data_IF_690629768208
#
_entry.id   IF_690629768208
#
_cell.length_a   1.000
_cell.length_b   1.000
_cell.length_c   1.000
_cell.angle_alpha   90.00
_cell.angle_beta   90.00
_cell.angle_gamma   90.00
#
_symmetry.space_group_name_H-M   'P 1'
#
loop_
_entity.id
_entity.type
_entity.pdbx_description
1 polymer ?
#
# COMPACT_ATOMS: atom_id res chain seq x y z
N UNK A 1 -11.97 8.60 13.40
CA UNK A 1 -12.45 8.12 12.06
C UNK A 1 -13.83 8.28 11.91
N UNK A 2 -15.11 8.56 12.48
CA UNK A 2 -16.02 9.07 11.64
C UNK A 2 -16.38 10.87 11.32
N UNK A 3 -15.49 11.25 12.00
CA UNK A 3 -15.36 12.67 11.15
C UNK A 3 -14.33 12.85 9.94
N UNK A 4 -13.45 12.34 10.10
CA UNK A 4 -12.63 12.41 8.99
C UNK A 4 -12.69 11.18 7.80
N UNK A 5 -13.66 10.47 8.44
CA UNK A 5 -14.73 9.47 7.10
C UNK A 5 -15.74 10.34 6.09
N UNK A 6 -16.26 11.25 7.10
CA UNK A 6 -18.01 11.75 6.38
C UNK A 6 -17.24 13.44 5.96
N UNK A 7 -15.88 13.62 6.24
CA UNK A 7 -14.92 14.51 5.38
C UNK A 7 -14.56 14.32 4.37
N UNK A 8 -13.88 13.15 3.73
CA UNK A 8 -12.96 12.38 3.01
C UNK A 8 -14.84 12.38 2.19
N UNK A 9 -15.47 11.60 1.76
CA UNK A 9 -16.94 11.37 1.38
C UNK A 9 -17.23 12.76 0.88
N UNK A 10 -17.49 13.90 1.68
CA UNK A 10 -18.16 15.44 1.68
C UNK A 10 -16.83 15.43 0.37
N UNK A 11 -15.50 15.92 0.65
CA UNK A 11 -14.73 15.98 -0.23
C UNK A 11 -14.64 15.24 -1.93
N UNK A 12 -14.56 14.32 -1.57
CA UNK A 12 -15.43 13.25 -2.81
C UNK A 12 -16.56 13.71 -3.77
N UNK A 13 -17.55 13.60 -2.72
CA UNK A 13 -18.96 14.56 -3.29
C UNK A 13 -18.75 15.76 -4.33
N UNK A 14 -17.96 16.54 -3.53
CA UNK A 14 -17.47 17.83 -3.64
C UNK A 14 -16.86 18.32 -5.18
N UNK A 15 -15.82 16.92 -5.28
CA UNK A 15 -14.77 16.93 -6.32
C UNK A 15 -16.03 16.32 -7.62
N UNK A 16 -16.78 15.38 -7.27
CA UNK A 16 -17.52 15.09 -8.58
C UNK A 16 -18.26 16.21 -8.94
N UNK A 17 -18.93 17.12 -8.65
CA UNK A 17 -19.45 18.18 -8.39
C UNK A 17 -19.10 19.22 -9.10
N UNK A 18 -17.61 19.71 -8.77
CA UNK A 18 -17.18 20.89 -9.24
C UNK A 18 -15.87 20.72 -10.65
N UNK A 19 -15.68 19.16 -10.32
CA UNK A 19 -15.13 19.19 -11.68
C UNK A 19 -13.48 18.88 -11.25
N UNK A 20 -13.45 19.28 -9.79
CA UNK A 20 -12.07 19.64 -9.79
C UNK A 20 -11.01 18.30 -9.16
N UNK A 21 -10.46 17.93 -10.40
CA UNK A 21 -9.25 16.82 -10.55
C UNK A 21 -8.16 17.32 -10.35
N UNK A 22 -7.60 17.99 -9.16
CA UNK A 22 -6.29 18.02 -8.66
C UNK A 22 -5.65 16.77 -7.83
N UNK A 23 -4.68 16.56 -8.15
CA UNK A 23 -4.02 15.40 -7.32
C UNK A 23 -3.86 15.45 -6.05
N UNK A 24 -3.23 16.34 -5.54
CA UNK A 24 -3.04 16.91 -4.24
C UNK A 24 -5.03 17.00 -3.24
N UNK A 25 -5.79 17.32 -3.97
CA UNK A 25 -6.99 17.11 -3.18
C UNK A 25 -7.52 15.19 -3.33
N UNK A 26 -7.84 15.08 -4.73
CA UNK A 26 -7.44 13.54 -4.84
C UNK A 26 -7.11 12.89 -3.47
N UNK A 27 -5.43 12.71 -3.53
CA UNK A 27 -4.61 12.62 -2.52
C UNK A 27 -5.53 12.89 -1.21
N UNK A 28 -5.89 14.13 -0.41
CA UNK A 28 -6.35 14.22 0.65
C UNK A 28 -7.92 13.43 0.77
N UNK A 29 -8.54 13.24 -0.29
CA UNK A 29 -9.89 12.86 -0.23
C UNK A 29 -9.64 11.49 0.12
N UNK A 30 -8.50 10.47 -0.74
CA UNK A 30 -8.17 9.09 -0.01
C UNK A 30 -7.71 8.73 0.74
N UNK A 31 -7.17 9.79 1.80
CA UNK A 31 -6.44 9.50 2.93
C UNK A 31 -7.22 9.62 3.86
N UNK A 32 -8.27 10.47 3.90
CA UNK A 32 -9.59 10.98 4.63
C UNK A 32 -10.07 9.63 4.83
N UNK A 33 -10.58 9.43 3.64
CA UNK A 33 -11.78 8.52 3.05
C UNK A 33 -11.42 7.12 3.22
N UNK A 34 -10.14 6.61 3.11
CA UNK A 34 -9.82 5.18 3.27
C UNK A 34 -8.81 5.25 3.58
N UNK A 35 -7.43 5.71 3.55
CA UNK A 35 -6.34 5.29 4.26
C UNK A 35 -6.31 5.11 5.91
N UNK A 36 -6.95 6.53 6.46
CA UNK A 36 -6.87 6.72 7.67
C UNK A 36 -8.51 5.64 8.26
N UNK A 37 -9.08 4.80 7.76
CA UNK A 37 -9.86 4.49 8.15
C UNK A 37 -9.47 2.64 7.90
N UNK A 38 -8.97 2.70 6.74
CA UNK A 38 -8.53 1.06 6.17
C UNK A 38 -7.42 0.82 7.10
N UNK A 39 -6.28 1.81 7.32
CA UNK A 39 -4.69 0.98 7.76
C UNK A 39 -4.60 1.87 8.84
N UNK A 40 -4.76 3.15 8.82
CA UNK A 40 -3.90 4.25 10.26
C UNK A 40 -4.64 4.36 11.32
N UNK A 41 -5.91 4.42 11.67
CA UNK A 41 -6.53 3.91 12.71
C UNK A 41 -6.37 2.46 13.30
N UNK A 42 -7.10 1.45 12.36
CA UNK A 42 -6.81 -0.04 13.03
C UNK A 42 -5.72 -0.12 13.68
N UNK A 43 -4.27 0.29 13.19
CA UNK A 43 -2.62 -0.03 13.69
C UNK A 43 -3.01 0.72 15.56
N UNK A 44 -3.14 1.88 14.78
CA UNK A 44 -2.98 2.76 16.52
C UNK A 44 -3.66 2.55 17.16
N UNK A 45 -5.53 1.80 16.90
CA UNK A 45 -6.20 1.24 17.86
C UNK A 45 -5.38 0.04 18.67
N UNK A 46 -4.80 -1.41 17.59
CA UNK A 46 -4.32 -2.26 18.09
C UNK A 46 -2.92 -1.84 18.47
N UNK A 47 -2.34 -0.85 18.96
CA UNK A 47 -1.01 -0.30 19.11
C UNK A 47 -1.53 -0.25 20.86
N UNK A 48 -2.59 1.16 20.67
CA UNK A 48 -3.10 1.52 22.00
C UNK A 48 -3.50 0.69 23.26
N UNK A 49 -4.35 -0.85 22.60
CA UNK A 49 -4.98 -1.58 23.27
C UNK A 49 -3.98 -2.82 23.72
N UNK A 50 -2.64 -2.89 23.06
CA UNK A 50 -1.88 -3.40 23.59
C UNK A 50 -0.46 -1.96 24.85
N UNK A 51 -0.88 -1.37 24.73
CA UNK A 51 -0.22 -0.33 25.64
C UNK A 51 0.89 -0.16 25.22
N UNK A 52 1.19 0.38 24.00
CA UNK A 52 2.39 0.90 23.25
C UNK A 52 2.71 2.22 23.75
N UNK A 53 3.73 2.62 23.85
CA UNK A 53 4.31 4.32 23.88
C UNK A 53 3.80 5.01 22.60
N UNK A 54 2.95 6.14 23.39
CA UNK A 54 2.72 7.18 22.45
C UNK A 54 3.23 7.39 20.77
N UNK A 55 4.95 7.11 21.03
CA UNK A 55 5.61 7.15 19.93
C UNK A 55 5.46 6.02 18.55
N UNK A 56 5.23 4.76 19.44
CA UNK A 56 5.06 3.99 18.79
C UNK A 56 3.38 3.84 17.57
N UNK A 57 2.30 4.35 18.53
CA UNK A 57 1.08 4.82 18.26
C UNK A 57 1.04 5.19 17.09
N UNK A 58 1.59 6.60 17.16
CA UNK A 58 1.84 7.69 16.34
C UNK A 58 2.81 7.16 14.61
N UNK A 59 3.74 6.47 14.85
CA UNK A 59 4.32 5.89 14.03
C UNK A 59 3.66 4.99 12.82
N UNK A 60 2.86 3.89 14.06
CA UNK A 60 2.30 2.99 12.87
C UNK A 60 0.70 3.68 12.28
N UNK A 61 0.23 4.63 12.82
CA UNK A 61 -0.90 5.99 12.33
C UNK A 61 -0.19 6.35 11.15
N UNK A 62 1.04 6.73 10.61
CA UNK A 62 1.95 7.30 9.86
C UNK A 62 1.87 6.49 8.83
N UNK A 63 2.54 5.42 9.44
CA UNK A 63 2.79 4.20 8.53
C UNK A 63 1.22 3.79 7.88
N UNK A 64 0.27 3.56 8.73
CA UNK A 64 -0.97 3.04 7.78
C UNK A 64 -1.42 4.26 6.68
N UNK A 65 -1.31 5.13 7.36
CA UNK A 65 -2.05 6.28 6.59
C UNK A 65 -1.25 6.71 5.02
N UNK A 66 1.03 6.18 5.06
CA UNK A 66 1.26 5.90 3.86
C UNK A 66 0.65 5.16 3.13
N UNK A 67 0.79 3.59 3.28
CA UNK A 67 0.30 2.21 3.20
C UNK A 67 -1.19 2.43 2.23
N UNK A 68 -1.91 3.01 3.15
CA UNK A 68 -3.56 3.00 2.83
C UNK A 68 -3.71 4.22 1.43
N UNK A 69 -3.12 4.91 1.75
CA UNK A 69 -3.03 5.94 0.65
C UNK A 69 -2.70 5.25 -0.91
N UNK A 70 -1.51 4.42 -0.99
CA UNK A 70 -0.96 3.73 -1.50
C UNK A 70 -2.21 2.65 -1.81
N UNK A 71 -2.41 1.80 -1.31
CA UNK A 71 -4.04 1.02 -1.53
C UNK A 71 -5.03 1.66 -2.07
N UNK A 72 -5.07 2.72 -1.64
CA UNK A 72 -6.32 3.34 -3.12
C UNK A 72 -5.77 3.71 -4.27
N UNK A 73 -4.25 4.65 -3.93
CA UNK A 73 -4.08 4.86 -5.71
C UNK A 73 -3.79 3.19 -6.37
N UNK A 74 -3.67 2.18 -5.77
CA UNK A 74 -3.54 1.22 -6.68
C UNK A 74 -4.97 0.49 -6.81
N UNK A 75 -6.18 0.87 -5.98
CA UNK A 75 -7.50 0.58 -6.48
C UNK A 75 -8.28 1.29 -7.67
N UNK A 76 -7.85 2.75 -7.51
CA UNK A 76 -8.01 3.56 -8.68
C UNK A 76 -7.18 2.99 -9.76
N UNK A 77 -6.15 2.45 -10.06
CA UNK A 77 -5.80 1.85 -10.76
C UNK A 77 -5.96 0.58 -11.45
N UNK A 78 -6.54 -0.27 -9.91
CA UNK A 78 -7.20 -1.40 -10.80
C UNK A 78 -8.81 -1.13 -11.07
N UNK A 79 -9.38 -0.21 -11.28
CA UNK A 79 -10.42 0.51 -11.28
C UNK A 79 -10.54 0.40 -13.19
N UNK A 80 -9.89 1.07 -13.32
CA UNK A 80 -9.43 1.90 -14.65
C UNK A 80 -8.78 0.47 -15.51
N UNK A 81 -7.51 -0.22 -14.78
CA UNK A 81 -7.65 -1.17 -15.81
C UNK A 81 -7.99 -2.72 -15.71
N UNK A 82 -8.62 -2.98 -14.51
CA UNK A 82 -9.10 -4.57 -13.90
C UNK A 82 -9.28 -5.46 -14.69
N UNK A 83 -8.89 -6.58 -14.34
CA UNK A 83 -9.25 -7.75 -15.29
C UNK A 83 -10.46 -7.84 -14.89
N UNK A 84 -11.67 -8.28 -15.66
CA UNK A 84 -13.14 -8.35 -15.47
C UNK A 84 -13.43 -9.49 -14.66
N UNK A 85 -12.35 -10.66 -15.30
CA UNK A 85 -12.26 -12.01 -14.54
C UNK A 85 -12.01 -12.13 -13.22
N UNK A 86 -11.00 -11.25 -12.45
CA UNK A 86 -10.47 -11.51 -11.55
C UNK A 86 -11.56 -10.05 -10.76
N UNK A 87 -12.19 -8.73 -10.92
CA UNK A 87 -12.77 -8.10 -10.66
C UNK A 87 -14.33 -8.18 -10.21
N UNK A 88 -14.52 -8.89 -11.31
CA UNK A 88 -16.06 -9.06 -11.93
C UNK A 88 -17.11 -8.08 -12.21
N UNK A 89 -16.36 -7.35 -12.78
CA UNK A 89 -16.98 -5.63 -13.60
C UNK A 89 -16.02 -5.15 -14.91
N UNK A 90 -16.89 -4.71 -15.36
CA UNK A 90 -15.90 -4.39 -16.56
C UNK A 90 -14.64 -2.85 -16.84
N UNK A 91 -14.04 -3.64 -17.48
CA UNK A 91 -12.73 -2.37 -17.76
C UNK A 91 -13.23 -0.92 -17.62
N UNK A 92 -12.43 -0.06 -17.03
CA UNK A 92 -12.85 1.45 -17.29
C UNK A 92 -13.95 1.75 -16.35
N UNK A 93 -14.05 0.74 -15.53
CA UNK A 93 -15.50 0.97 -14.54
C UNK A 93 -15.11 2.57 -13.80
N UNK A 94 -14.68 2.85 -13.41
CA UNK A 94 -14.37 4.44 -12.64
C UNK A 94 -14.56 5.61 -13.69
N UNK A 95 -13.90 5.17 -15.09
CA UNK A 95 -13.95 6.18 -16.16
C UNK A 95 -15.06 6.48 -16.30
N UNK A 96 -16.02 5.27 -16.49
CA UNK A 96 -17.18 4.82 -17.16
C UNK A 96 -18.40 5.77 -15.70
N UNK A 97 -17.64 5.85 -15.07
CA UNK A 97 -18.51 6.46 -13.60
C UNK A 97 -18.34 8.14 -13.13
N UNK A 98 -17.82 8.63 -14.27
CA UNK A 98 -16.87 10.09 -14.35
C UNK A 98 -15.61 9.71 -12.84
N UNK A 99 -15.92 9.43 -11.54
CA UNK A 99 -15.19 9.50 -11.24
C UNK A 99 -13.33 10.26 -11.15
N UNK A 100 -13.49 11.61 -10.30
CA UNK A 100 -12.57 12.09 -10.41
C UNK A 100 -11.29 11.65 -9.65
N UNK A 101 -10.72 10.59 -9.52
CA UNK A 101 -9.86 9.55 -9.08
C UNK A 101 -8.00 10.67 -9.13
N UNK A 102 -7.30 10.31 -8.30
CA UNK A 102 -5.71 10.83 -8.23
C UNK A 102 -5.49 9.68 -9.49
N UNK A 103 -5.56 8.87 -10.21
CA UNK A 103 -4.96 8.45 -11.80
C UNK A 103 -5.79 9.31 -12.98
N UNK A 104 -6.73 9.88 -12.56
CA UNK A 104 -6.85 10.79 -13.47
C UNK A 104 -6.86 12.22 -13.68
N UNK A 105 -6.53 12.61 -12.33
CA UNK A 105 -5.90 13.90 -11.88
C UNK A 105 -4.71 14.20 -12.27
N UNK A 106 -4.04 12.49 -11.80
CA UNK A 106 -2.11 13.00 -12.45
C UNK A 106 -2.02 13.06 -14.28
N UNK A 107 -3.22 12.11 -14.77
CA UNK A 107 -3.38 11.95 -16.59
C UNK A 107 -3.52 13.75 -16.93
N UNK A 108 -4.25 14.71 -16.05
CA UNK A 108 -4.32 16.10 -16.59
C UNK A 108 -3.18 16.73 -16.46
N UNK A 109 -2.39 16.58 -15.06
CA UNK A 109 -0.87 17.19 -15.05
C UNK A 109 0.18 17.35 -16.35
N UNK A 110 0.04 15.66 -16.21
CA UNK A 110 0.81 15.21 -17.54
C UNK A 110 0.66 15.75 -19.04
N UNK A 111 -0.95 16.16 -18.97
CA UNK A 111 -1.23 16.22 -21.14
C UNK A 111 -1.03 17.62 -20.45
N UNK A 112 -0.65 18.68 -19.39
CA UNK A 112 -0.79 19.82 -19.13
C UNK A 112 0.89 19.89 -19.45
N UNK A 113 1.43 19.06 -18.61
CA UNK A 113 3.23 19.14 -19.27
C UNK A 113 3.11 19.03 -20.50
N UNK A 114 2.63 17.70 -20.87
CA UNK A 114 3.21 17.39 -22.67
C UNK A 114 2.27 18.24 -23.58
N UNK A 115 1.81 19.21 -23.62
CA UNK A 115 0.53 20.51 -24.10
C UNK A 115 -0.11 19.64 -25.00
N UNK A 116 -0.82 18.35 -24.01
CA UNK A 116 -1.40 17.94 -25.11
C UNK A 116 -3.46 18.29 -24.45
N UNK A 117 -3.38 19.47 -25.24
CA UNK A 117 -5.18 19.75 -25.33
C UNK A 117 -6.29 18.99 -25.77
N UNK A 118 -5.65 17.95 -26.07
CA UNK A 118 -6.94 16.87 -26.58
C UNK A 118 -7.07 16.22 -25.47
N UNK A 119 -6.12 15.58 -24.74
CA UNK A 119 -6.27 14.46 -24.05
C UNK A 119 -6.53 15.22 -22.73
N UNK A 120 -6.68 16.95 -22.51
CA UNK A 120 -7.47 17.31 -21.46
C UNK A 120 -8.20 17.35 -21.68
N UNK A 121 -8.97 17.86 -22.79
CA UNK A 121 -10.63 17.82 -23.33
C UNK A 121 -11.33 16.77 -22.80
N UNK A 122 -10.29 15.44 -23.16
CA UNK A 122 -11.42 14.36 -22.93
C UNK A 122 -11.66 14.04 -21.60
N UNK A 123 -10.25 14.29 -20.49
CA UNK A 123 -10.29 13.97 -19.24
C UNK A 123 -11.50 15.06 -18.72
N UNK A 124 -11.68 16.60 -19.03
CA UNK A 124 -12.96 17.24 -18.79
C UNK A 124 -14.04 16.82 -18.73
N UNK A 125 -14.29 16.00 -20.20
CA UNK A 125 -15.33 15.60 -20.39
C UNK A 125 -16.05 14.60 -19.39
N UNK A 126 -15.37 13.54 -19.12
CA UNK A 126 -15.31 12.62 -18.25
C UNK A 126 -15.75 12.84 -17.06
N UNK A 127 -14.90 13.71 -16.48
CA UNK A 127 -15.36 14.34 -14.55
C UNK A 127 -16.15 15.22 -14.79
N UNK A 128 -16.62 15.98 -16.15
CA UNK A 128 -17.34 16.76 -16.07
C UNK A 128 -19.02 16.42 -15.85
N UNK A 129 -19.25 15.17 -15.50
CA UNK A 129 -20.71 14.81 -15.51
C UNK A 129 -21.54 14.45 -16.84
N UNK A 130 -20.68 14.63 -18.22
CA UNK A 130 -21.21 13.88 -19.40
C UNK A 130 -21.14 12.62 -19.51
N UNK A 131 -22.40 12.02 -20.46
CA UNK A 131 -22.38 10.89 -20.90
C UNK A 131 -21.14 10.21 -21.41
N UNK A 132 -19.98 9.21 -20.25
CA UNK A 132 -19.10 8.64 -20.59
C UNK A 132 -19.29 7.37 -22.01
N UNK A 133 -19.12 7.36 -23.32
CA UNK A 133 -18.96 6.53 -24.38
C UNK A 133 -18.34 5.25 -23.79
N UNK A 134 -18.54 4.31 -24.72
CA UNK A 134 -17.01 3.39 -24.50
C UNK A 134 -16.06 3.53 -24.89
N UNK A 135 -15.94 4.59 -26.52
CA UNK A 135 -14.97 4.92 -26.95
C UNK A 135 -14.46 5.92 -26.08
N UNK A 136 -15.20 7.01 -25.33
CA UNK A 136 -14.58 7.73 -24.65
C UNK A 136 -13.57 7.17 -23.14
N UNK A 137 -13.98 5.72 -22.81
CA UNK A 137 -13.35 5.04 -21.87
C UNK A 137 -12.26 4.03 -22.84
N UNK A 138 -12.23 3.76 -23.61
CA UNK A 138 -11.11 3.36 -24.85
C UNK A 138 -10.07 4.47 -24.89
N UNK A 139 -10.49 5.55 -24.89
CA UNK A 139 -9.75 6.59 -25.66
C UNK A 139 -8.84 7.30 -24.01
N UNK A 140 -9.66 7.31 -23.16
CA UNK A 140 -9.05 7.45 -21.61
C UNK A 140 -7.97 6.06 -21.25
N UNK A 141 -8.37 5.17 -21.21
CA UNK A 141 -7.32 4.20 -21.14
C UNK A 141 -6.00 3.99 -21.66
N UNK A 142 -6.38 4.48 -23.23
CA UNK A 142 -4.68 4.66 -23.90
C UNK A 142 -3.95 6.14 -23.47
N UNK A 143 -4.97 6.73 -22.72
CA UNK A 143 -3.89 8.66 -22.61
C UNK A 143 -3.59 7.94 -21.15
N UNK A 144 -3.80 7.55 -20.62
CA UNK A 144 -3.84 7.26 -19.26
C UNK A 144 -2.37 6.60 -18.86
N UNK A 145 -2.02 5.45 -20.47
CA UNK A 145 -0.99 5.28 -20.43
C UNK A 145 0.24 6.13 -21.16
N UNK A 146 -0.07 6.37 -22.44
CA UNK A 146 0.32 7.34 -23.43
C UNK A 146 1.22 8.24 -22.84
N UNK A 147 0.03 9.41 -22.07
CA UNK A 147 0.79 10.39 -21.11
C UNK A 147 1.95 10.13 -19.77
N UNK A 148 1.99 8.47 -19.35
CA UNK A 148 2.56 8.30 -18.47
C UNK A 148 1.85 8.12 -17.09
N UNK A 149 0.98 8.63 -17.07
CA UNK A 149 -0.42 8.90 -15.76
C UNK A 149 0.10 7.37 -15.18
N UNK A 150 -0.20 5.98 -15.85
CA UNK A 150 -0.38 4.60 -14.74
C UNK A 150 0.96 4.59 -14.29
N UNK A 151 2.13 4.64 -14.83
CA UNK A 151 3.47 4.34 -14.85
C UNK A 151 3.79 5.33 -13.22
N UNK A 152 3.39 6.57 -13.06
CA UNK A 152 3.81 7.68 -12.32
C UNK A 152 2.96 7.32 -10.83
N UNK A 153 1.57 6.37 -11.35
CA UNK A 153 0.88 6.57 -10.37
C UNK A 153 1.34 4.81 -9.62
N UNK A 154 1.89 4.09 -10.27
CA UNK A 154 2.30 2.99 -10.01
C UNK A 154 3.72 3.08 -8.94
N UNK A 155 4.84 4.12 -9.64
CA UNK A 155 5.61 4.05 -8.34
C UNK A 155 5.42 4.92 -7.13
N UNK A 156 4.19 5.52 -7.56
CA UNK A 156 4.05 6.35 -6.11
C UNK A 156 3.49 5.21 -5.35
N UNK A 157 2.91 4.19 -5.82
CA UNK A 157 2.19 2.93 -4.83
C UNK A 157 3.29 2.60 -4.19
N UNK A 158 4.69 2.18 -4.90
CA UNK A 158 5.61 1.35 -4.38
C UNK A 158 6.39 2.25 -3.29
N UNK A 159 6.37 3.76 -3.42
CA UNK A 159 6.63 4.82 -2.79
C UNK A 159 6.50 4.90 -1.40
N UNK A 160 5.20 5.11 -1.59
CA UNK A 160 4.37 5.29 -0.29
C UNK A 160 4.45 3.87 0.76
N UNK A 161 4.08 2.33 -0.09
CA UNK A 161 4.32 1.19 0.50
C UNK A 161 5.19 1.08 1.08
N UNK A 162 6.64 1.35 0.70
CA UNK A 162 8.11 1.38 0.80
C UNK A 162 7.94 2.13 2.18
N UNK A 163 7.52 3.94 2.28
CA UNK A 163 7.84 4.36 3.11
C UNK A 163 6.82 4.12 4.67
N UNK A 164 5.39 3.24 4.20
CA UNK A 164 5.01 2.67 5.28
C UNK A 164 5.29 1.93 5.83
N UNK A 165 6.65 0.24 5.42
CA UNK A 165 7.31 -0.54 5.75
C UNK A 165 8.56 0.02 6.76
N UNK A 166 8.86 1.06 5.70
CA UNK A 166 10.39 1.64 7.00
C UNK A 166 9.93 2.36 8.01
N UNK A 167 8.89 3.20 8.59
CA UNK A 167 8.48 3.74 9.57
C UNK A 167 7.78 2.57 10.75
N UNK A 168 6.85 1.11 9.91
CA UNK A 168 6.91 0.11 10.97
C UNK A 168 8.36 0.38 11.07
N UNK A 169 9.09 -0.75 10.75
CA UNK A 169 10.43 -1.21 11.14
C UNK A 169 11.20 -0.09 12.22
N UNK A 170 11.02 1.11 12.30
CA UNK A 170 11.36 2.42 13.00
C UNK A 170 10.80 2.18 14.42
N UNK A 171 9.52 1.83 14.37
CA UNK A 171 8.06 2.04 15.05
C UNK A 171 8.49 1.58 16.70
N UNK A 172 9.71 0.49 16.95
CA UNK A 172 9.86 -0.03 17.89
C UNK A 172 8.90 -1.66 18.39
N UNK A 173 8.29 -2.26 17.14
CA UNK A 173 7.89 -3.54 17.28
C UNK A 173 9.13 -4.39 17.69
N UNK A 174 8.92 -5.56 17.94
CA UNK A 174 9.26 -7.03 17.56
C UNK A 174 9.19 -6.89 15.97
N UNK A 175 10.77 -7.19 15.58
CA UNK A 175 10.85 -7.85 14.18
C UNK A 175 9.76 -8.11 13.51
N UNK A 176 9.17 -9.70 13.91
CA UNK A 176 8.21 -10.89 12.93
C UNK A 176 7.50 -10.04 12.84
N UNK A 177 6.77 -9.07 14.07
CA UNK A 177 5.47 -7.61 13.88
C UNK A 177 5.82 -7.23 13.22
N UNK A 178 6.85 -6.38 12.33
CA UNK A 178 7.35 -5.32 11.87
C UNK A 178 7.06 -5.69 10.25
N UNK A 179 7.70 -7.16 10.41
CA UNK A 179 7.65 -7.47 8.85
C UNK A 179 6.57 -8.33 8.56
N UNK A 180 5.87 -8.78 9.43
CA UNK A 180 4.08 -9.15 9.17
C UNK A 180 3.18 -8.02 8.45
N UNK A 181 3.31 -6.55 9.58
CA UNK A 181 2.97 -5.56 8.38
C UNK A 181 3.23 -5.09 7.09
N UNK A 182 4.63 -5.19 6.95
CA UNK A 182 5.15 -4.53 6.43
C UNK A 182 4.85 -5.24 4.70
N UNK A 183 4.68 -6.72 5.32
CA UNK A 183 3.94 -7.66 4.35
C UNK A 183 2.60 -7.60 3.89
N UNK A 184 2.13 -7.60 4.38
CA UNK A 184 0.56 -6.83 4.44
C UNK A 184 0.38 -5.35 3.71
N UNK A 185 1.06 -4.75 3.88
CA UNK A 185 1.04 -3.61 3.37
C UNK A 185 1.33 -3.67 1.87
N UNK A 186 2.54 -3.94 1.34
CA UNK A 186 2.81 -5.07 0.25
C UNK A 186 1.73 -5.65 -0.83
N UNK A 187 1.12 -6.80 -0.05
CA UNK A 187 0.08 -7.57 -0.48
C UNK A 187 -1.17 -6.34 -1.02
N UNK A 188 -1.46 -5.73 -0.02
CA UNK A 188 -3.00 -4.59 -0.46
C UNK A 188 -2.40 -3.96 -1.44
N UNK A 189 -1.27 -3.52 -1.67
CA UNK A 189 -1.13 -2.99 -2.69
C UNK A 189 -0.63 -3.26 -4.19
N UNK A 190 -0.82 -4.67 -3.98
CA UNK A 190 -0.45 -5.69 -5.51
C UNK A 190 1.12 -5.87 -5.28
N UNK A 191 1.79 -5.29 -4.41
CA UNK A 191 3.75 -5.14 -4.65
C UNK A 191 3.89 -6.71 -3.75
N UNK A 192 3.43 -7.84 -4.37
CA UNK A 192 3.97 -9.23 -3.93
C UNK A 192 5.35 -9.24 -3.82
N UNK A 193 6.17 -9.71 -2.63
CA UNK A 193 7.09 -9.81 -2.40
C UNK A 193 8.21 -11.05 -3.35
N UNK A 194 8.91 -10.56 -4.17
CA UNK A 194 9.06 -11.32 -5.72
C UNK A 194 8.90 -12.44 -5.38
N UNK A 195 8.19 -13.54 -6.05
CA UNK A 195 8.33 -14.79 -6.46
C UNK A 195 9.26 -14.53 -7.23
N UNK A 196 10.25 -13.99 -7.71
CA UNK A 196 11.29 -13.88 -8.08
C UNK A 196 12.81 -15.26 -7.70
N UNK A 197 12.24 -16.09 -6.98
CA UNK A 197 12.98 -17.30 -7.18
C UNK A 197 12.43 -18.17 -8.55
N UNK A 198 13.22 -17.84 -9.44
CA UNK A 198 12.86 -18.86 -11.01
C UNK A 198 12.85 -20.21 -10.30
N UNK A 199 11.59 -20.59 -11.18
CA UNK A 199 11.43 -22.06 -10.90
C UNK A 199 12.38 -22.87 -10.94
N UNK A 200 12.87 -23.37 -10.51
CA UNK A 200 14.33 -24.38 -10.45
C UNK A 200 13.49 -25.16 -11.79
N UNK A 201 14.34 -25.23 -13.11
CA UNK A 201 14.15 -26.37 -13.45
C UNK A 201 13.82 -27.93 -13.33
N UNK A 202 12.38 -28.24 -13.83
CA UNK A 202 11.83 -29.70 -12.97
C UNK A 202 12.99 -30.67 -13.29
N UNK A 203 13.01 -31.36 -12.30
CA UNK A 203 14.01 -32.14 -11.89
C UNK A 203 13.81 -32.79 -13.23
N UNK A 204 14.82 -33.58 -14.25
CA UNK A 204 14.47 -34.93 -15.59
C UNK A 204 14.16 -35.71 -15.27
N UNK A 205 12.99 -36.58 -15.83
CA UNK A 205 13.01 -38.13 -15.62
C UNK A 205 14.13 -38.83 -15.31
N UNK A 206 14.38 -39.64 -14.39
CA UNK A 206 15.50 -40.24 -14.58
C UNK A 206 16.65 -40.41 -13.90
N UNK A 207 16.81 -39.54 -12.82
CA UNK A 207 18.32 -39.62 -12.03
C UNK A 207 17.51 -39.98 -10.61
N UNK A 208 17.79 -40.87 -10.04
CA UNK A 208 17.85 -41.62 -8.71
C UNK A 208 18.70 -40.34 -7.74
N UNK A 209 18.62 -39.56 -6.94
CA UNK A 209 19.41 -39.29 -5.80
C UNK A 209 19.82 -40.18 -5.11
N UNK A 210 21.15 -40.17 -5.42
CA UNK A 210 22.27 -40.78 -4.63
C UNK A 210 21.79 -40.34 -3.08
N UNK A 211 22.23 -41.50 -1.74
CA UNK A 211 21.47 -41.74 -0.58
C UNK A 211 22.40 -40.52 0.34
N UNK A 212 22.14 -39.44 0.86
CA UNK A 212 22.45 -38.66 1.25
C UNK A 212 23.40 -39.34 2.51
N UNK A 213 24.79 -38.72 3.09
CA UNK A 213 25.41 -39.65 4.15
C UNK A 213 24.64 -38.70 5.39
N UNK A 214 24.06 -39.50 6.96
CA UNK A 214 23.12 -38.94 7.95
C UNK A 214 24.09 -38.28 8.34
N UNK A 215 23.92 -36.91 8.74
CA UNK A 215 23.91 -35.64 9.50
C UNK A 215 24.50 -36.19 11.14
N UNK A 216 26.03 -35.49 11.54
CA UNK A 216 26.34 -35.90 12.94
C UNK A 216 25.40 -35.71 14.05
N UNK A 217 25.59 -36.49 15.23
CA UNK A 217 24.48 -36.02 16.18
C UNK A 217 24.52 -35.12 17.11
N UNK A 218 24.14 -34.23 17.41
CA UNK A 218 24.00 -33.28 18.24
C UNK A 218 25.29 -33.29 19.22
N UNK A 219 25.92 -31.95 19.56
CA UNK A 219 27.40 -32.06 20.77
C UNK A 219 26.61 -31.83 22.30
N UNK A 220 27.24 -32.29 22.45
CA UNK A 220 27.10 -32.83 24.39
C UNK A 220 26.68 -31.38 24.67
N UNK A 221 25.51 -31.50 25.73
CA UNK A 221 25.79 -30.30 26.53
C UNK A 221 26.64 -29.63 27.43
N UNK A 222 26.82 -28.63 27.73
CA UNK A 222 27.63 -27.61 28.50
C UNK A 222 27.62 -28.16 30.04
N UNK A 223 28.67 -28.35 30.51
CA UNK A 223 28.89 -28.75 32.23
C UNK A 223 28.86 -28.05 32.97
N UNK A 224 27.61 -27.19 33.94
CA UNK A 224 27.32 -26.02 34.62
C UNK A 224 28.37 -25.28 35.44
N UNK A 225 28.07 -24.06 35.52
CA UNK A 225 29.33 -23.46 35.73
C UNK A 225 28.96 -23.69 37.66
N UNK A 226 30.12 -23.64 38.33
CA UNK A 226 29.90 -23.72 39.99
C UNK A 226 30.08 -22.12 40.05
N UNK A 227 28.97 -21.13 40.99
CA UNK A 227 28.71 -20.27 41.48
C UNK A 227 30.08 -19.70 42.62
N UNK A 228 30.35 -18.71 42.39
CA UNK A 228 31.11 -18.50 43.65
C UNK A 228 29.86 -17.55 44.49
N UNK A 229 30.53 -18.23 45.94
CA UNK A 229 29.74 -17.78 47.18
C UNK A 229 30.08 -16.68 47.40
N UNK A 230 28.87 -16.16 48.33
CA UNK A 230 28.68 -14.45 48.43
C UNK A 230 29.26 -14.88 49.79
N UNK A 231 30.08 -13.60 50.48
CA UNK A 231 29.63 -13.07 52.02
C UNK A 231 28.58 -12.11 52.06
N UNK A 232 27.53 -12.14 52.52
CA UNK A 232 26.95 -11.11 53.09
C UNK A 232 27.68 -9.97 53.99
N UNK A 233 27.17 -8.76 54.41
CA UNK A 233 27.09 -7.97 55.62
C UNK A 233 26.99 -6.22 55.31
N UNK A 234 25.66 -5.63 55.38
CA UNK A 234 25.04 -4.68 56.27
C UNK A 234 25.76 -3.56 55.80
N UNK A 235 24.32 -2.54 56.10
CA UNK A 235 24.49 -1.36 56.56
C UNK A 235 24.84 -0.36 55.93
N UNK A 236 24.10 1.38 55.32
CA UNK A 236 23.15 1.76 56.33
C UNK A 236 22.70 2.91 55.28
N UNK A 237 21.31 3.26 55.11
CA UNK A 237 20.72 4.31 55.92
C UNK A 237 21.23 5.54 55.30
N UNK A 238 20.46 6.20 54.43
CA UNK A 238 19.83 7.80 54.50
C UNK A 238 19.60 7.93 53.13
#
# INVERSE_FOLDING_TARGET
MRTEMVAGQYLDLRAQVTGDASADRAARTAVLKTALYSMGHPLALGATLAGAPEGTVRALREAGRSAGLAFQLHDDVRGAFGDPAATGKPVGEDIREGKATYLLAVAGERCAELGDRAGLGLLERITGGARTTEEDVHRALDLLVSCGARDRVARRVEELCARGAETVARAGLARDAADRIGELFGAACGLEAGTGRAAAPAPEPGRTPASAPEPPGPPAPPVPAVPPTLPALIGEVR
#
